data_IF_456388651515
#
_entry.id   IF_456388651515
#
_cell.length_a   1.000
_cell.length_b   1.000
_cell.length_c   1.000
_cell.angle_alpha   90.00
_cell.angle_beta   90.00
_cell.angle_gamma   90.00
#
_symmetry.space_group_name_H-M   'P 1'
#
loop_
_entity.id
_entity.type
_entity.pdbx_description
1 polymer ?
#
# COMPACT_ATOMS: atom_id res chain seq x y z
N UNK A 1 -2.33 3.52 19.20
CA UNK A 1 -2.48 4.41 18.40
C UNK A 1 -1.63 3.33 16.98
N UNK A 2 -2.38 2.88 15.52
CA UNK A 2 -2.09 2.02 14.92
C UNK A 2 -2.84 2.81 13.41
N UNK A 3 -2.09 2.99 12.66
CA UNK A 3 -2.19 3.43 11.25
C UNK A 3 -3.72 2.71 10.46
N UNK A 4 -3.71 1.50 10.81
CA UNK A 4 -4.11 0.86 10.31
C UNK A 4 -5.62 0.76 11.09
N UNK A 5 -6.11 0.89 12.30
CA UNK A 5 -7.00 1.29 13.22
C UNK A 5 -7.71 2.44 13.07
N UNK A 6 -6.43 3.19 12.66
CA UNK A 6 -6.81 4.98 13.07
C UNK A 6 -7.87 5.01 11.88
N UNK A 7 -7.00 4.67 10.38
CA UNK A 7 -7.86 4.77 9.23
C UNK A 7 -9.05 3.91 8.95
N UNK A 8 -9.48 2.51 10.18
CA UNK A 8 -10.47 2.17 10.21
C UNK A 8 -11.59 3.10 10.23
N UNK A 9 -11.62 3.56 12.16
CA UNK A 9 -12.07 4.37 12.52
C UNK A 9 -12.48 5.91 11.66
N UNK A 10 -11.49 6.45 10.78
CA UNK A 10 -12.53 7.54 9.94
C UNK A 10 -12.82 6.70 8.57
N UNK A 11 -12.96 5.59 8.10
CA UNK A 11 -13.44 5.05 7.55
C UNK A 11 -14.85 4.27 7.92
N UNK A 12 -15.05 3.82 8.63
CA UNK A 12 -16.63 3.61 9.11
C UNK A 12 -17.17 4.97 9.42
N UNK A 13 -16.56 5.97 9.89
CA UNK A 13 -17.21 7.91 10.38
C UNK A 13 -17.49 8.04 8.78
N UNK A 14 -17.07 7.85 7.51
CA UNK A 14 -17.08 8.19 6.44
C UNK A 14 -18.15 6.96 5.86
N UNK A 15 -18.87 6.24 5.91
CA UNK A 15 -19.49 5.23 5.95
C UNK A 15 -18.92 4.34 4.91
N UNK A 16 -17.79 4.14 4.70
CA UNK A 16 -17.01 2.84 4.64
C UNK A 16 -16.91 1.89 5.14
N UNK A 17 -16.46 0.85 4.10
CA UNK A 17 -16.72 -0.95 5.42
C UNK A 17 -14.98 -0.86 5.04
N UNK A 18 -14.78 -1.65 6.22
CA UNK A 18 -13.37 -2.21 6.52
C UNK A 18 -13.49 -3.57 6.89
N UNK A 19 -12.85 -4.59 6.69
CA UNK A 19 -12.42 -5.97 6.80
C UNK A 19 -13.21 -6.69 5.62
N UNK A 20 -13.74 -6.35 4.84
CA UNK A 20 -14.98 -6.98 4.03
C UNK A 20 -14.19 -7.02 2.53
N UNK A 21 -14.53 -7.41 1.52
CA UNK A 21 -14.47 -6.59 -0.18
C UNK A 21 -15.38 -6.04 -0.48
N UNK A 22 -15.03 -5.00 -0.86
CA UNK A 22 -15.76 -3.74 -1.36
C UNK A 22 -14.72 -3.17 -3.05
N UNK A 23 -15.33 -3.41 -3.78
CA UNK A 23 -15.03 -3.43 -4.83
C UNK A 23 -15.03 -2.24 -5.56
N UNK A 24 -16.47 -1.50 -5.06
CA UNK A 24 -16.72 0.04 -5.23
C UNK A 24 -16.22 1.12 -4.37
N UNK A 25 -15.32 0.86 -3.36
CA UNK A 25 -14.66 1.24 -2.50
C UNK A 25 -13.38 1.42 -3.01
N UNK A 26 -12.97 0.07 -3.26
CA UNK A 26 -11.36 -0.18 -4.02
C UNK A 26 -10.99 0.56 -4.87
N UNK A 27 -12.10 0.80 -5.89
CA UNK A 27 -11.99 1.50 -7.51
C UNK A 27 -11.62 3.01 -6.55
N UNK A 28 -12.29 3.49 -5.88
CA UNK A 28 -12.25 4.48 -5.94
C UNK A 28 -11.02 5.11 -5.01
N UNK A 29 -10.42 4.21 -4.05
CA UNK A 29 -9.57 4.30 -3.89
C UNK A 29 -8.28 4.02 -4.07
N UNK A 30 -8.29 3.54 -5.42
CA UNK A 30 -6.93 3.34 -6.45
C UNK A 30 -6.68 4.89 -7.40
N UNK A 31 -8.07 5.56 -7.55
CA UNK A 31 -8.27 6.89 -7.81
C UNK A 31 -7.64 7.72 -6.80
N UNK A 32 -7.52 7.90 -5.87
CA UNK A 32 -6.90 8.56 -4.82
C UNK A 32 -5.70 8.32 -4.48
N UNK A 33 -4.90 6.85 -4.67
CA UNK A 33 -3.91 6.77 -4.58
C UNK A 33 -3.19 7.37 -5.46
N UNK A 34 -3.92 7.34 -7.17
CA UNK A 34 -3.16 8.24 -8.20
C UNK A 34 -3.04 9.96 -8.07
N UNK A 35 -4.37 10.24 -7.46
CA UNK A 35 -4.51 11.42 -7.07
C UNK A 35 -2.67 12.01 -5.82
N UNK A 36 -2.81 11.50 -5.15
CA UNK A 36 -2.24 11.79 -3.62
C UNK A 36 -1.13 11.98 -4.40
N UNK A 37 -0.39 10.91 -5.27
CA UNK A 37 1.00 10.37 -5.68
C UNK A 37 1.25 11.61 -6.83
N UNK A 38 0.35 12.48 -7.46
CA UNK A 38 0.26 13.55 -8.86
C UNK A 38 0.83 14.94 -7.64
N UNK A 39 -0.39 15.10 -6.65
CA UNK A 39 0.10 16.22 -5.72
C UNK A 39 1.69 16.03 -5.06
N UNK A 40 1.99 14.70 -4.71
CA UNK A 40 3.05 14.71 -4.34
C UNK A 40 4.82 15.06 -5.31
N UNK A 41 4.00 14.51 -6.41
CA UNK A 41 5.22 15.40 -7.17
C UNK A 41 4.95 16.65 -7.73
N UNK A 42 4.50 17.22 -7.88
CA UNK A 42 3.95 18.52 -7.83
C UNK A 42 4.49 19.40 -6.67
N UNK A 43 4.53 19.20 -5.45
CA UNK A 43 5.30 20.08 -4.32
C UNK A 43 6.65 19.15 -4.31
N UNK A 44 7.22 18.07 -4.64
CA UNK A 44 8.44 17.99 -4.53
C UNK A 44 9.00 18.79 -5.86
N UNK A 45 8.45 19.24 -6.61
CA UNK A 45 9.21 20.21 -7.26
C UNK A 45 8.75 21.79 -6.55
N UNK A 46 8.18 22.05 -5.82
CA UNK A 46 7.89 23.40 -5.02
C UNK A 46 9.15 23.10 -3.77
N UNK A 47 9.51 22.13 -3.46
CA UNK A 47 10.55 21.65 -2.26
C UNK A 47 10.50 22.06 -0.89
N UNK A 48 8.95 22.46 -0.57
CA UNK A 48 8.50 22.39 0.58
C UNK A 48 8.32 21.12 1.17
N UNK A 49 9.31 21.38 2.19
CA UNK A 49 8.87 19.96 3.21
C UNK A 49 7.82 19.73 4.09
N UNK A 50 6.95 20.15 4.07
CA UNK A 50 5.88 20.50 5.01
C UNK A 50 4.54 19.89 3.99
N UNK A 51 4.40 20.27 3.14
CA UNK A 51 3.55 20.13 1.56
C UNK A 51 4.01 18.82 1.46
N UNK A 52 5.07 18.24 0.88
CA UNK A 52 5.62 16.91 0.88
C UNK A 52 5.14 16.00 1.73
N UNK A 53 5.40 16.13 3.33
CA UNK A 53 5.25 15.71 4.60
C UNK A 53 3.44 15.39 4.39
N UNK A 54 2.75 16.36 3.90
CA UNK A 54 1.35 16.36 3.89
C UNK A 54 1.19 15.11 2.96
N UNK A 55 1.50 15.42 1.94
CA UNK A 55 1.16 14.32 0.23
C UNK A 55 1.20 12.87 0.77
N UNK A 56 3.13 12.95 1.66
CA UNK A 56 3.46 11.08 2.04
C UNK A 56 2.61 11.15 3.21
N UNK A 57 1.51 11.92 3.89
CA UNK A 57 1.24 10.65 4.95
C UNK A 57 -0.21 11.02 4.27
N UNK A 58 -0.85 11.65 3.11
CA UNK A 58 -2.54 11.13 2.45
C UNK A 58 -1.95 10.17 1.70
N UNK A 59 -0.98 10.38 1.08
CA UNK A 59 -0.61 8.65 0.42
C UNK A 59 -1.05 7.56 1.14
N UNK A 60 -0.39 7.32 2.33
CA UNK A 60 -0.20 6.10 3.45
C UNK A 60 -1.98 6.25 3.65
N UNK A 61 -2.59 7.22 4.37
CA UNK A 61 -3.87 6.83 4.17
C UNK A 61 -5.17 6.72 3.41
N UNK A 62 -4.67 6.85 2.15
CA UNK A 62 -5.80 6.49 0.68
C UNK A 62 -4.89 5.41 0.66
N UNK A 63 -3.88 4.86 0.47
CA UNK A 63 -3.10 3.60 0.69
C UNK A 63 -3.94 1.87 1.77
N UNK A 64 -3.57 2.90 2.77
CA UNK A 64 -4.26 1.90 3.94
C UNK A 64 -5.83 1.67 3.90
N UNK A 65 -6.46 2.87 3.33
CA UNK A 65 -7.79 2.49 2.84
C UNK A 65 -8.41 1.28 1.57
N UNK A 66 -7.33 1.92 0.69
CA UNK A 66 -7.23 0.99 -0.23
C UNK A 66 -6.72 -0.62 0.22
N UNK A 67 -6.23 -1.01 1.24
CA UNK A 67 -6.07 -2.65 2.05
C UNK A 67 -7.25 -2.55 2.47
N UNK A 68 -7.89 -1.74 3.33
CA UNK A 68 -9.34 -2.04 3.73
C UNK A 68 -10.21 -2.38 2.83
N UNK A 69 -10.29 -1.82 2.49
CA UNK A 69 -11.00 -1.89 0.69
C UNK A 69 -11.38 -3.77 0.15
N UNK A 70 -10.20 -3.68 0.36
CA UNK A 70 -9.60 -5.22 -0.13
C UNK A 70 -10.11 -6.38 0.52
N UNK A 71 -10.48 -6.15 2.09
CA UNK A 71 -10.82 -7.57 2.42
C UNK A 71 -9.99 -7.71 3.03
N UNK A 72 -9.01 -7.83 3.02
CA UNK A 72 -8.09 -8.14 4.12
C UNK A 72 -7.46 -7.72 5.51
N UNK A 73 -6.68 -8.35 6.94
CA UNK A 73 -6.12 -8.41 7.54
C UNK A 73 -5.05 -7.34 7.73
N UNK A 74 -4.75 -5.92 7.72
CA UNK A 74 -3.66 -5.00 7.46
C UNK A 74 -2.35 -5.20 8.02
N UNK A 75 -3.27 -5.78 8.97
CA UNK A 75 -1.77 -5.63 10.36
C UNK A 75 -0.93 -7.03 10.12
N UNK A 76 -2.05 -8.24 9.69
CA UNK A 76 -1.39 -9.39 9.33
C UNK A 76 -0.25 -9.55 8.42
N UNK A 77 -1.21 -8.74 7.14
CA UNK A 77 -0.06 -8.54 5.82
C UNK A 77 1.08 -7.94 6.25
N UNK A 78 1.20 -6.18 7.01
CA UNK A 78 2.02 -6.40 7.52
C UNK A 78 3.58 -6.89 8.20
N UNK A 79 2.96 -7.79 9.21
CA UNK A 79 3.67 -8.56 9.85
C UNK A 79 4.66 -9.33 9.24
N UNK A 80 4.04 -10.18 7.97
CA UNK A 80 4.15 -11.19 7.34
C UNK A 80 5.31 -10.23 6.16
N UNK A 81 5.22 -8.77 5.90
CA UNK A 81 5.65 -8.21 4.78
C UNK A 81 6.78 -7.83 5.26
N UNK A 82 7.14 -7.60 6.51
CA UNK A 82 7.95 -6.81 7.52
C UNK A 82 9.13 -8.58 8.24
N UNK A 83 8.46 -9.36 8.28
CA UNK A 83 8.89 -10.59 8.68
C UNK A 83 9.79 -11.04 7.01
N UNK A 84 9.28 -10.98 5.86
CA UNK A 84 9.70 -11.20 5.00
C UNK A 84 11.38 -9.79 4.74
N UNK A 85 10.82 -8.86 4.75
CA UNK A 85 11.80 -7.82 4.68
C UNK A 85 13.13 -8.45 5.80
N UNK A 86 12.91 -8.75 6.75
CA UNK A 86 13.75 -8.82 8.18
C UNK A 86 14.73 -10.26 7.72
N UNK A 87 14.00 -11.44 7.31
CA UNK A 87 15.21 -12.16 6.41
C UNK A 87 15.81 -11.68 5.11
N UNK A 88 16.11 -10.75 4.44
CA UNK A 88 17.12 -10.16 4.33
C UNK A 88 18.06 -9.33 4.26
N UNK A 89 17.99 -9.46 6.15
CA UNK A 89 19.16 -8.53 7.27
C UNK A 89 20.11 -10.10 7.53
N UNK A 90 21.29 -9.46 6.82
CA UNK A 90 22.55 -10.77 7.95
C UNK A 90 22.74 -10.62 8.77
N UNK A 91 22.22 -11.63 9.95
CA UNK A 91 22.44 -11.47 11.02
C UNK A 91 23.64 -11.16 12.03
N UNK A 92 24.57 -11.43 11.58
CA UNK A 92 26.52 -11.18 11.98
C UNK A 92 26.50 -9.30 11.54
N UNK A 93 26.18 -8.77 10.61
CA UNK A 93 26.45 -7.79 10.36
C UNK A 93 25.55 -6.44 10.68
N UNK A 94 23.87 -7.20 10.90
CA UNK A 94 23.21 -6.04 10.73
C UNK A 94 22.76 -5.49 9.35
N UNK A 95 22.84 -5.96 8.60
CA UNK A 95 22.77 -4.77 7.04
C UNK A 95 22.28 -5.76 6.43
N UNK A 96 21.93 -5.38 5.41
CA UNK A 96 21.40 -6.01 3.61
C UNK A 96 22.47 -5.54 2.72
N UNK A 97 22.38 -6.72 1.86
CA UNK A 97 23.30 -6.49 0.51
C UNK A 97 21.97 -5.73 -0.47
N UNK A 98 22.89 -4.30 -1.00
CA UNK A 98 22.38 -3.51 -2.09
C UNK A 98 22.96 -3.91 -3.52
N UNK A 99 22.46 -3.65 -4.42
CA UNK A 99 23.32 -3.19 -5.65
C UNK A 99 23.59 -1.72 -6.01
N UNK A 100 24.17 -1.53 -7.01
CA UNK A 100 24.67 -0.04 -6.85
C UNK A 100 23.67 1.21 -7.01
N UNK A 101 22.45 0.48 -7.53
CA UNK A 101 21.27 1.99 -7.34
C UNK A 101 20.56 1.47 -5.96
N UNK A 102 21.06 1.25 -4.86
CA UNK A 102 20.90 1.13 -3.79
C UNK A 102 19.53 0.22 -3.64
N UNK A 103 19.02 -0.74 -4.80
CA UNK A 103 18.04 -1.53 -4.56
C UNK A 103 18.47 -2.65 -3.68
N UNK A 104 17.70 -3.13 -2.46
CA UNK A 104 17.89 -4.85 -1.72
C UNK A 104 17.70 -5.77 -2.58
N UNK A 105 19.21 -6.38 -2.23
CA UNK A 105 18.93 -8.12 -2.80
C UNK A 105 18.44 -9.01 -1.90
N UNK A 106 18.19 -10.29 -2.35
CA UNK A 106 17.98 -10.99 -1.70
C UNK A 106 18.46 -12.06 -1.48
N UNK A 107 18.95 -12.12 -0.05
CA UNK A 107 20.34 -13.40 0.05
C UNK A 107 19.24 -14.76 -0.01
N UNK A 108 20.48 -15.61 0.08
CA UNK A 108 19.69 -17.39 0.25
C UNK A 108 18.98 -17.63 1.29
N UNK A 109 19.15 -16.78 2.87
CA UNK A 109 18.46 -17.32 4.00
C UNK A 109 16.98 -16.21 3.66
N UNK A 110 16.65 -15.55 2.56
CA UNK A 110 15.36 -15.03 1.97
C UNK A 110 14.13 -16.00 2.00
N UNK A 111 12.92 -15.17 2.55
CA UNK A 111 12.25 -16.38 2.37
C UNK A 111 10.57 -15.24 2.20
N UNK A 112 9.82 -15.45 1.10
CA UNK A 112 8.77 -14.67 0.36
C UNK A 112 8.15 -14.59 1.76
N UNK A 113 7.01 -13.38 1.42
CA UNK A 113 6.07 -13.18 2.57
C UNK A 113 4.96 -14.17 1.37
N UNK A 114 4.19 -14.87 2.83
CA UNK A 114 2.83 -15.72 2.93
C UNK A 114 1.91 -14.83 3.07
N UNK A 115 0.99 -13.93 1.73
CA UNK A 115 0.03 -13.30 2.48
C UNK A 115 -1.40 -13.97 2.06
N UNK A 116 -1.68 -15.36 1.56
CA UNK A 116 -2.58 -16.25 1.55
C UNK A 116 -3.74 -15.93 2.65
N UNK A 117 -2.99 -16.22 3.98
CA UNK A 117 -3.95 -16.50 4.95
C UNK A 117 -4.45 -14.80 5.52
N UNK A 118 -3.58 -13.75 4.86
CA UNK A 118 -4.41 -12.57 5.08
C UNK A 118 -5.31 -12.11 4.18
N UNK A 119 -5.81 -12.76 3.03
CA UNK A 119 -7.31 -12.69 2.40
C UNK A 119 -8.34 -13.55 2.69
N UNK A 120 -9.41 -12.25 3.05
CA UNK A 120 -10.56 -13.16 3.75
C UNK A 120 -11.66 -13.53 2.59
N UNK A 121 -12.19 -14.87 2.30
CA UNK A 121 -13.10 -14.95 1.16
C UNK A 121 -12.15 -16.03 0.68
N UNK A 122 -13.44 -16.80 -0.20
CA UNK A 122 -13.28 -17.60 -1.20
C UNK A 122 -13.33 -16.80 -2.78
N UNK A 123 -13.44 -16.33 -2.72
CA UNK A 123 -13.74 -15.53 -4.45
C UNK A 123 -13.23 -14.17 -4.13
N UNK A 124 -12.04 -13.71 -4.99
CA UNK A 124 -12.23 -12.45 -5.68
C UNK A 124 -12.67 -12.55 -6.61
N UNK A 125 -13.92 -12.45 -6.86
CA UNK A 125 -14.98 -12.60 -7.93
C UNK A 125 -14.46 -11.48 -8.76
N UNK A 126 -14.24 -11.49 -10.07
CA UNK A 126 -13.83 -10.97 -11.16
C UNK A 126 -14.46 -9.71 -11.38
N UNK A 127 -13.73 -8.84 -10.42
CA UNK A 127 -13.66 -7.29 -10.83
C UNK A 127 -13.32 -6.68 -11.56
N UNK A 128 -13.92 -6.74 -12.85
CA UNK A 128 -13.31 -5.55 -13.70
C UNK A 128 -13.14 -4.28 -13.57
N UNK A 129 -11.68 -4.11 -13.47
CA UNK A 129 -10.90 -2.93 -13.32
C UNK A 129 -10.28 -1.99 -14.24
N UNK A 130 -10.43 -3.02 -15.68
CA UNK A 130 -10.00 -2.58 -16.74
C UNK A 130 -9.90 -1.10 -17.43
N UNK A 131 -11.36 -0.63 -17.30
CA UNK A 131 -11.89 0.63 -17.31
C UNK A 131 -10.88 1.92 -16.54
N UNK A 132 -11.01 1.45 -14.79
CA UNK A 132 -10.03 2.76 -13.92
C UNK A 132 -8.32 2.57 -14.24
N UNK A 133 -8.09 1.14 -14.76
CA UNK A 133 -6.43 1.09 -15.03
C UNK A 133 -6.60 1.55 -16.22
N UNK A 134 -6.83 1.79 -17.49
CA UNK A 134 -6.59 2.58 -18.60
C UNK A 134 -6.48 4.10 -18.38
N UNK A 135 -7.77 4.44 -17.42
CA UNK A 135 -7.90 5.97 -17.02
C UNK A 135 -6.76 6.45 -16.08
N UNK A 136 -6.48 5.20 -15.20
CA UNK A 136 -5.18 5.56 -14.61
C UNK A 136 -3.42 5.54 -14.96
N UNK A 137 -3.54 4.84 -15.68
CA UNK A 137 -2.38 4.83 -16.94
C UNK A 137 -2.16 5.95 -18.11
N UNK A 138 -3.18 6.32 -18.42
CA UNK A 138 -3.95 7.43 -19.04
C UNK A 138 -3.07 8.80 -18.59
N UNK A 139 -3.66 8.66 -17.62
CA UNK A 139 -3.13 9.92 -15.81
C UNK A 139 -1.61 10.17 -15.93
N UNK A 140 -0.87 9.26 -15.77
CA UNK A 140 0.45 8.74 -15.32
C UNK A 140 1.28 8.79 -16.65
N UNK A 141 0.65 8.40 -17.75
CA UNK A 141 1.45 8.29 -18.98
C UNK A 141 2.25 6.94 -19.00
N UNK A 142 1.76 5.87 -18.90
CA UNK A 142 2.40 4.47 -19.16
C UNK A 142 1.28 3.46 -19.49
#
# INVERSE_FOLDING_TARGET
MNVFEDQAKFMLAVDNTVGEFNPKQFKLYLKLIVEEFIELLDDSESGNRIDQLDDLIDLLVVTIGTIHSLGVNPEDAWKEVIRSNMSKVDPITGKVLKREDGKVIKPEAYSSPFLNNCVIGDELNQFDYSDVIAELKTKLGV
#
